data_IF_450701763570
#
_entry.id   IF_450701763570
#
_cell.length_a   1.000
_cell.length_b   1.000
_cell.length_c   1.000
_cell.angle_alpha   90.00
_cell.angle_beta   90.00
_cell.angle_gamma   90.00
#
_symmetry.space_group_name_H-M   'P 1'
#
loop_
_entity.id
_entity.type
_entity.pdbx_description
1 polymer ?
#
# COMPACT_ATOMS: atom_id res chain seq x y z
N UNK A 1 42.93 58.29 18.34
CA UNK A 1 42.29 56.47 18.80
C UNK A 1 40.32 57.11 18.86
N UNK A 2 40.30 56.11 17.66
CA UNK A 2 39.06 56.10 17.16
C UNK A 2 37.87 55.44 18.03
N UNK A 3 37.05 55.56 18.64
CA UNK A 3 36.12 54.64 19.00
C UNK A 3 35.29 54.29 18.44
N UNK A 4 35.54 52.59 17.81
CA UNK A 4 34.41 52.05 17.05
C UNK A 4 33.49 51.63 17.89
N UNK A 5 31.86 52.04 17.80
CA UNK A 5 30.70 51.65 18.46
C UNK A 5 30.06 50.48 17.56
N UNK A 6 30.50 49.32 18.44
CA UNK A 6 29.24 48.07 17.85
C UNK A 6 28.07 48.40 17.99
N UNK A 7 27.55 48.57 16.57
CA UNK A 7 25.65 47.83 16.99
C UNK A 7 25.53 47.00 17.20
N UNK A 8 24.79 46.15 17.77
CA UNK A 8 24.14 45.05 18.22
C UNK A 8 22.71 44.70 17.31
N UNK A 9 23.36 43.62 16.05
CA UNK A 9 22.13 43.39 15.53
C UNK A 9 21.10 42.42 16.00
N UNK A 10 20.40 43.28 16.33
CA UNK A 10 18.59 42.33 16.93
C UNK A 10 18.40 41.65 15.89
N UNK A 11 18.73 40.69 16.16
CA UNK A 11 17.90 39.53 15.17
C UNK A 11 16.68 38.85 15.47
N UNK A 12 15.77 39.83 15.26
CA UNK A 12 14.53 39.71 15.21
C UNK A 12 13.98 38.40 14.15
N UNK A 13 14.22 37.16 14.78
CA UNK A 13 13.56 36.20 13.98
C UNK A 13 12.09 36.17 14.48
N UNK A 14 11.13 36.23 13.65
CA UNK A 14 9.77 35.79 13.80
C UNK A 14 9.55 35.20 14.94
N UNK A 15 9.25 34.43 15.40
CA UNK A 15 8.40 33.27 16.62
C UNK A 15 7.16 32.87 15.35
N UNK A 16 7.95 31.30 15.53
CA UNK A 16 6.46 30.63 14.14
C UNK A 16 5.67 30.63 15.91
N UNK A 17 4.44 31.69 15.31
CA UNK A 17 3.28 31.68 15.72
C UNK A 17 3.44 30.29 15.72
N UNK A 18 2.71 29.35 16.70
CA UNK A 18 2.25 27.75 17.23
C UNK A 18 0.86 27.82 16.33
N UNK A 19 0.89 27.60 15.40
CA UNK A 19 -0.68 27.43 14.53
C UNK A 19 -0.68 26.42 15.25
N UNK A 20 -2.38 26.37 15.83
CA UNK A 20 -2.88 25.72 16.83
C UNK A 20 -2.97 24.16 15.80
N UNK A 21 -2.26 23.30 16.44
CA UNK A 21 -2.41 21.85 15.19
C UNK A 21 -4.03 21.99 15.17
N UNK A 22 -4.28 21.58 14.09
CA UNK A 22 -6.09 21.55 13.71
C UNK A 22 -6.22 20.37 14.55
N UNK A 23 -6.99 20.67 15.76
CA UNK A 23 -7.86 19.72 16.98
C UNK A 23 -8.54 19.42 15.73
N UNK A 24 -8.60 17.59 15.27
CA UNK A 24 -8.73 16.82 14.59
C UNK A 24 -10.61 16.77 14.95
N UNK A 25 -11.45 17.44 14.58
CA UNK A 25 -12.48 17.52 14.64
C UNK A 25 -13.12 16.25 15.39
N UNK A 26 -13.71 15.82 16.17
CA UNK A 26 -14.10 15.28 16.89
C UNK A 26 -15.57 14.02 15.70
N UNK A 27 -14.72 12.69 15.72
CA UNK A 27 -14.91 12.13 14.32
C UNK A 27 -16.37 11.53 15.07
N UNK A 28 -17.23 11.71 14.47
CA UNK A 28 -19.37 10.72 14.42
C UNK A 28 -18.61 9.33 13.73
N UNK A 29 -18.74 8.68 14.37
CA UNK A 29 -18.41 7.23 13.51
C UNK A 29 -20.01 7.10 13.09
N UNK A 30 -20.52 6.45 12.25
CA UNK A 30 -21.90 6.30 11.22
C UNK A 30 -22.09 4.68 12.53
N UNK A 31 -22.72 5.03 13.30
CA UNK A 31 -23.34 3.59 14.13
C UNK A 31 -24.17 2.77 13.09
N UNK A 32 -24.85 2.91 11.55
CA UNK A 32 -25.16 2.07 11.11
C UNK A 32 -23.99 1.34 10.50
N UNK A 33 -22.72 1.93 10.20
CA UNK A 33 -21.62 1.23 10.02
C UNK A 33 -20.05 1.65 10.68
N UNK A 34 -20.27 0.87 11.86
CA UNK A 34 -19.18 1.05 12.57
C UNK A 34 -17.99 0.45 12.14
N UNK A 35 -17.77 -0.53 11.42
CA UNK A 35 -16.59 -0.90 10.66
C UNK A 35 -15.80 -2.13 11.74
N UNK A 36 -16.23 -2.56 12.66
CA UNK A 36 -15.94 -3.22 13.27
C UNK A 36 -15.67 -4.60 12.63
N UNK A 37 -16.09 -5.63 11.94
CA UNK A 37 -16.03 -6.49 10.84
C UNK A 37 -14.38 -6.44 10.39
N UNK A 38 -14.63 -5.29 9.64
CA UNK A 38 -13.84 -4.84 8.86
C UNK A 38 -11.88 -4.54 9.79
N UNK A 39 -12.35 -4.30 10.80
CA UNK A 39 -11.14 -4.30 11.83
C UNK A 39 -10.29 -5.57 12.42
N UNK A 40 -11.41 -6.32 12.76
CA UNK A 40 -11.35 -7.83 13.49
C UNK A 40 -10.86 -8.66 11.98
N UNK A 41 -11.35 -8.36 10.86
CA UNK A 41 -10.51 -9.43 9.62
C UNK A 41 -9.27 -8.99 9.66
N UNK A 42 -9.02 -7.39 9.30
CA UNK A 42 -7.82 -7.02 9.04
C UNK A 42 -6.79 -7.16 10.21
N UNK A 43 -6.96 -7.74 11.99
CA UNK A 43 -6.51 -8.18 12.66
C UNK A 43 -6.24 -9.11 12.93
N UNK A 44 -7.23 -10.44 12.35
CA UNK A 44 -6.89 -11.51 12.00
C UNK A 44 -5.82 -11.93 11.09
N UNK A 45 -5.70 -10.73 9.56
CA UNK A 45 -4.72 -10.92 8.78
C UNK A 45 -3.65 -10.57 9.22
N UNK A 46 -3.23 -9.42 10.04
CA UNK A 46 -2.45 -9.34 10.18
C UNK A 46 -1.83 -10.35 11.20
N UNK A 47 -2.25 -10.75 12.19
CA UNK A 47 -1.72 -12.13 12.73
C UNK A 47 -1.01 -13.40 12.14
N UNK A 48 -1.90 -13.53 11.29
CA UNK A 48 -1.54 -14.83 9.88
C UNK A 48 -0.18 -14.05 9.93
N UNK A 49 -0.46 -13.00 9.10
CA UNK A 49 0.88 -12.98 8.22
C UNK A 49 2.01 -12.53 9.17
N UNK A 50 2.20 -11.90 10.28
CA UNK A 50 3.26 -11.94 11.49
C UNK A 50 3.28 -13.50 12.07
N UNK A 51 2.56 -14.58 11.62
CA UNK A 51 2.68 -15.94 12.02
C UNK A 51 3.66 -16.45 10.93
N UNK A 52 3.21 -16.20 10.22
CA UNK A 52 3.74 -17.01 8.67
C UNK A 52 5.09 -16.19 8.29
N UNK A 53 5.16 -15.09 8.52
CA UNK A 53 6.18 -14.19 8.44
C UNK A 53 7.40 -14.78 9.29
N UNK A 54 7.42 -14.97 10.53
CA UNK A 54 8.33 -15.32 11.52
C UNK A 54 8.91 -17.14 11.05
N UNK A 55 7.72 -17.76 10.39
CA UNK A 55 7.84 -18.74 10.33
C UNK A 55 9.10 -18.95 8.68
N UNK A 56 8.95 -18.02 7.76
CA UNK A 56 9.89 -18.38 6.77
C UNK A 56 10.89 -17.10 6.83
N UNK A 57 11.27 -16.70 7.96
CA UNK A 57 12.47 -15.73 8.30
C UNK A 57 13.28 -16.42 9.56
N UNK A 58 12.91 -17.06 10.28
CA UNK A 58 13.81 -18.26 11.50
C UNK A 58 13.67 -19.28 11.28
N UNK A 59 13.03 -20.16 9.72
CA UNK A 59 12.59 -21.52 10.00
C UNK A 59 12.75 -21.78 8.12
N UNK A 60 13.25 -21.25 7.13
CA UNK A 60 12.96 -21.59 5.97
C UNK A 60 13.13 -22.40 5.42
N UNK A 61 14.11 -23.43 6.19
CA UNK A 61 14.26 -24.95 5.97
C UNK A 61 12.41 -26.09 6.14
N UNK A 62 11.67 -25.70 7.21
CA UNK A 62 10.57 -26.30 7.48
C UNK A 62 9.39 -26.18 6.68
N UNK A 63 9.63 -24.71 5.35
CA UNK A 63 8.92 -24.49 4.92
C UNK A 63 9.21 -24.67 3.03
N UNK A 64 10.14 -24.66 2.98
CA UNK A 64 10.90 -25.13 1.64
C UNK A 64 11.15 -26.27 1.61
N UNK A 65 11.10 -27.67 2.52
CA UNK A 65 11.24 -28.73 2.96
C UNK A 65 10.47 -29.60 1.73
N UNK A 66 9.48 -29.74 2.38
CA UNK A 66 8.30 -30.22 1.97
C UNK A 66 8.00 -30.15 0.25
N UNK A 67 8.51 -28.55 -0.03
CA UNK A 67 7.86 -27.99 -1.09
C UNK A 67 9.17 -28.28 -2.38
N UNK A 68 10.13 -28.52 -2.24
CA UNK A 68 11.22 -28.70 -3.14
C UNK A 68 11.38 -30.15 -3.56
N UNK A 69 11.93 -30.29 -4.65
CA UNK A 69 11.78 -31.69 -5.05
C UNK A 69 12.65 -32.53 -4.44
N UNK A 70 14.32 -32.08 -4.44
CA UNK A 70 14.97 -32.45 -3.93
C UNK A 70 15.60 -31.77 -2.16
N UNK A 71 15.07 -32.41 -1.46
CA UNK A 71 15.02 -31.66 -0.09
C UNK A 71 16.28 -31.96 0.92
N UNK A 72 17.30 -32.57 0.48
CA UNK A 72 18.74 -32.58 0.85
C UNK A 72 19.74 -31.33 0.85
N UNK A 73 19.31 -30.53 -0.20
CA UNK A 73 20.13 -29.86 -1.17
C UNK A 73 19.00 -28.15 -1.24
N UNK A 74 18.63 -27.46 -0.03
CA UNK A 74 18.41 -26.42 -0.21
C UNK A 74 19.60 -25.33 -0.38
N UNK A 75 19.32 -24.30 -1.45
CA UNK A 75 20.30 -23.73 -2.38
C UNK A 75 20.23 -22.44 -1.03
N UNK A 76 21.25 -22.15 -1.15
CA UNK A 76 21.36 -20.73 -0.18
C UNK A 76 20.89 -19.33 -0.25
N UNK A 77 20.70 -19.45 -1.52
CA UNK A 77 19.81 -17.95 -2.61
C UNK A 77 18.29 -18.02 -2.14
N UNK A 78 17.70 -19.58 -1.95
CA UNK A 78 16.36 -19.70 -1.29
C UNK A 78 15.69 -19.95 -0.35
N UNK A 79 16.75 -20.16 0.99
CA UNK A 79 17.48 -19.85 2.28
C UNK A 79 17.47 -18.02 2.44
N UNK A 80 18.22 -17.57 1.67
CA UNK A 80 17.64 -15.58 1.77
C UNK A 80 16.97 -15.16 1.42
N UNK A 81 15.66 -15.93 0.21
CA UNK A 81 15.02 -15.13 -0.28
C UNK A 81 13.56 -15.41 0.46
N UNK A 82 13.31 -16.69 1.42
CA UNK A 82 12.42 -17.12 2.47
C UNK A 82 12.44 -15.95 3.63
N UNK A 83 13.49 -15.28 3.65
CA UNK A 83 13.79 -14.64 4.98
C UNK A 83 13.71 -12.87 4.43
N UNK A 84 14.12 -12.35 3.01
CA UNK A 84 13.59 -11.40 2.44
C UNK A 84 11.86 -11.33 2.41
N UNK A 85 11.34 -12.49 2.02
CA UNK A 85 9.54 -12.27 2.01
C UNK A 85 9.50 -12.89 3.13
N UNK A 86 10.02 -13.07 3.94
CA UNK A 86 9.05 -12.58 5.96
C UNK A 86 9.30 -11.65 6.15
N UNK A 87 10.38 -10.56 5.97
CA UNK A 87 10.54 -9.38 6.43
C UNK A 87 9.45 -8.68 5.24
N UNK A 88 9.70 -8.35 4.26
CA UNK A 88 8.07 -7.94 3.64
C UNK A 88 7.06 -8.21 3.76
N UNK A 89 6.97 -9.46 4.69
CA UNK A 89 5.48 -9.70 5.38
C UNK A 89 5.20 -9.13 6.43
N UNK A 90 5.68 -9.34 6.93
CA UNK A 90 6.39 -8.09 8.47
C UNK A 90 5.61 -6.70 7.93
N UNK A 91 6.95 -6.18 6.72
CA UNK A 91 6.58 -4.53 6.62
C UNK A 91 4.56 -4.47 5.96
N UNK A 92 3.96 -5.53 5.38
CA UNK A 92 2.83 -5.51 5.30
C UNK A 92 1.61 -5.81 6.53
N UNK A 93 2.10 -6.54 7.02
CA UNK A 93 1.87 -6.51 8.12
C UNK A 93 0.99 -5.37 9.33
N UNK A 94 2.53 -4.50 9.36
CA UNK A 94 2.45 -2.81 9.87
C UNK A 94 1.64 -2.43 8.89
N UNK A 95 1.26 -2.28 7.55
CA UNK A 95 0.22 -1.28 6.93
C UNK A 95 -1.02 -1.63 7.21
N UNK A 96 -1.50 -3.44 7.67
CA UNK A 96 -2.53 -3.57 8.24
C UNK A 96 -3.08 -2.92 9.34
N UNK A 97 -1.92 -3.01 10.53
CA UNK A 97 -2.23 -2.49 12.11
C UNK A 97 -2.25 -1.21 11.82
N UNK A 98 -1.83 -0.71 11.37
CA UNK A 98 -1.88 0.90 10.98
C UNK A 98 -3.57 1.23 10.63
N UNK A 99 -4.17 0.56 9.81
CA UNK A 99 -5.56 0.82 9.19
C UNK A 99 -6.26 -0.01 10.35
N UNK A 100 -6.33 -0.71 11.84
CA UNK A 100 -7.38 -1.05 12.57
C UNK A 100 -7.49 0.12 12.74
N UNK A 101 -6.65 1.12 13.50
CA UNK A 101 -7.31 2.64 14.22
C UNK A 101 -8.77 3.28 13.44
N UNK A 102 -9.13 3.53 14.08
CA UNK A 102 -10.45 4.22 14.04
C UNK A 102 -10.27 5.85 14.22
N UNK A 103 -9.44 6.20 12.95
CA UNK A 103 -8.89 7.45 12.46
C UNK A 103 -9.36 7.79 11.38
N UNK A 104 -9.84 9.11 11.05
CA UNK A 104 -10.76 9.47 9.75
C UNK A 104 -9.31 9.12 8.32
N UNK A 105 -8.32 8.87 8.40
CA UNK A 105 -6.96 8.73 7.51
C UNK A 105 -7.26 7.33 7.53
N UNK A 106 -7.25 6.18 8.88
CA UNK A 106 -7.34 4.66 8.64
C UNK A 106 -8.61 4.04 7.84
N UNK A 107 -9.74 4.88 7.80
CA UNK A 107 -11.14 4.41 7.43
C UNK A 107 -10.76 4.59 5.57
N UNK A 108 -10.32 6.09 5.39
CA UNK A 108 -9.88 5.79 3.79
C UNK A 108 -9.24 5.36 3.22
N UNK A 109 -8.12 4.69 4.02
CA UNK A 109 -6.64 3.90 3.59
C UNK A 109 -7.25 2.06 3.38
N UNK A 110 -8.43 2.10 4.30
CA UNK A 110 -8.93 0.82 4.58
C UNK A 110 -8.98 0.13 2.74
N UNK A 111 -9.50 0.77 2.35
CA UNK A 111 -10.18 0.12 1.11
C UNK A 111 -9.06 0.31 0.01
N UNK A 112 -7.95 1.14 0.41
CA UNK A 112 -6.93 1.05 -0.45
C UNK A 112 -6.10 0.03 -0.28
N UNK A 113 -5.71 -0.07 0.89
CA UNK A 113 -5.15 -1.03 1.70
C UNK A 113 -6.11 -2.62 0.74
N UNK A 114 -7.06 -3.10 0.73
CA UNK A 114 -7.26 -4.07 -0.11
C UNK A 114 -6.95 -4.33 -1.56
N UNK A 115 -7.04 -2.96 -1.89
CA UNK A 115 -6.66 -3.09 -3.69
C UNK A 115 -5.73 -3.49 -3.87
N UNK A 116 -4.69 -2.86 -2.89
CA UNK A 116 -3.10 -3.10 -3.42
C UNK A 116 -2.57 -4.40 -3.07
N UNK A 117 -3.85 -5.16 -2.30
CA UNK A 117 -3.57 -6.72 -1.84
C UNK A 117 -3.91 -7.67 -2.86
N UNK A 118 -5.25 -7.05 -3.35
CA UNK A 118 -6.12 -8.29 -4.66
C UNK A 118 -4.59 -7.82 -5.35
N UNK A 119 -4.33 -6.89 -6.26
CA UNK A 119 -3.71 -6.99 -7.23
C UNK A 119 -2.10 -7.37 -6.88
N UNK A 120 -1.49 -7.51 -5.69
CA UNK A 120 -0.24 -8.39 -5.53
C UNK A 120 -0.66 -10.19 -5.50
N UNK A 121 -1.83 -9.98 -5.07
CA UNK A 121 -1.99 -11.33 -4.91
C UNK A 121 -2.71 -12.36 -6.17
N UNK A 122 -3.07 -11.19 -7.03
CA UNK A 122 -3.44 -11.85 -8.21
C UNK A 122 -2.18 -11.99 -9.08
N UNK A 123 -1.38 -10.96 -9.12
CA UNK A 123 0.12 -11.45 -9.63
C UNK A 123 0.79 -12.57 -8.83
N UNK A 124 0.79 -12.99 -7.84
CA UNK A 124 1.12 -13.86 -7.02
C UNK A 124 0.95 -15.28 -7.54
N UNK A 125 -0.41 -15.41 -7.18
CA UNK A 125 -0.94 -16.63 -8.06
C UNK A 125 -0.91 -17.12 -9.53
N UNK A 126 -0.90 -15.69 -10.20
CA UNK A 126 -0.64 -15.77 -11.53
C UNK A 126 0.76 -16.22 -12.24
N UNK A 127 1.46 -15.97 -11.11
CA UNK A 127 3.14 -16.39 -10.90
C UNK A 127 3.31 -18.03 -10.38
N UNK A 128 2.32 -18.37 -9.26
CA UNK A 128 2.29 -19.47 -9.26
C UNK A 128 2.52 -20.40 -10.33
N UNK A 129 0.70 -19.70 -10.92
CA UNK A 129 0.40 -20.82 -11.89
C UNK A 129 1.28 -21.09 -13.68
N UNK A 130 2.13 -20.14 -13.30
CA UNK A 130 2.71 -20.36 -14.46
C UNK A 130 4.10 -21.30 -13.93
N UNK A 131 4.38 -21.13 -12.64
CA UNK A 131 5.96 -22.15 -12.38
C UNK A 131 5.09 -23.21 -12.36
N UNK A 132 4.01 -23.85 -12.15
CA UNK A 132 3.56 -25.09 -12.38
C UNK A 132 3.10 -25.62 -13.42
N UNK A 133 3.22 -24.86 -14.50
CA UNK A 133 3.15 -25.26 -15.84
C UNK A 133 4.67 -25.35 -16.58
N UNK A 134 5.51 -25.01 -15.90
CA UNK A 134 6.98 -24.46 -16.27
C UNK A 134 8.23 -25.24 -15.10
N UNK A 135 8.97 -26.36 -15.93
CA UNK A 135 9.87 -27.11 -14.51
C UNK A 135 10.40 -25.65 -13.63
N UNK A 136 10.40 -25.59 -12.86
CA UNK A 136 10.60 -24.49 -11.67
C UNK A 136 11.70 -25.18 -10.65
N UNK A 137 11.62 -26.27 -10.29
CA UNK A 137 12.07 -27.28 -9.23
C UNK A 137 11.53 -27.68 -8.06
N UNK A 138 10.19 -26.58 -7.97
CA UNK A 138 9.24 -27.33 -6.85
C UNK A 138 7.96 -27.85 -7.34
N UNK A 139 7.61 -28.91 -6.20
CA UNK A 139 6.70 -29.77 -6.81
C UNK A 139 5.17 -28.92 -7.14
N UNK A 140 4.69 -29.49 -8.46
CA UNK A 140 3.87 -28.73 -9.16
C UNK A 140 2.44 -29.11 -8.17
N UNK A 141 2.17 -29.80 -7.51
CA UNK A 141 1.15 -29.91 -6.49
C UNK A 141 1.09 -28.89 -5.08
N UNK A 142 2.89 -28.41 -4.80
CA UNK A 142 2.53 -27.38 -3.82
C UNK A 142 2.88 -26.01 -4.23
N UNK A 143 2.61 -26.19 -5.53
CA UNK A 143 2.16 -24.57 -6.72
C UNK A 143 0.63 -24.53 -6.40
N UNK A 144 0.28 -25.22 -7.08
CA UNK A 144 -1.23 -25.49 -6.99
C UNK A 144 -2.29 -25.30 -5.93
N UNK A 145 -1.20 -25.72 -4.73
CA UNK A 145 -1.91 -25.64 -3.72
C UNK A 145 -1.65 -23.88 -3.31
N UNK A 146 -0.74 -23.12 -3.13
CA UNK A 146 -0.34 -22.12 -3.10
C UNK A 146 -1.18 -21.17 -4.03
N UNK A 147 -1.19 -21.60 -4.83
CA UNK A 147 -2.04 -20.36 -5.97
C UNK A 147 -3.61 -20.99 -5.08
N UNK A 148 -3.90 -21.92 -5.05
CA UNK A 148 -5.37 -22.07 -4.15
C UNK A 148 -5.77 -21.02 -3.34
N UNK A 149 -4.52 -21.16 -2.31
CA UNK A 149 -4.66 -19.88 -1.18
C UNK A 149 -5.04 -18.79 -2.00
N UNK A 150 -4.06 -18.27 -2.79
CA UNK A 150 -4.22 -16.97 -2.73
C UNK A 150 -5.67 -16.98 -4.03
N UNK A 151 -5.97 -17.52 -4.70
CA UNK A 151 -7.95 -17.38 -5.13
C UNK A 151 -8.57 -17.51 -4.00
N UNK A 152 -8.28 -18.39 -3.14
CA UNK A 152 -9.40 -17.83 -1.87
C UNK A 152 -9.48 -16.45 -1.20
N UNK A 153 -8.12 -16.18 -0.78
CA UNK A 153 -7.63 -14.92 -0.71
C UNK A 153 -8.61 -13.47 -1.36
N UNK A 154 -8.20 -14.02 -2.88
CA UNK A 154 -8.72 -12.92 -3.67
C UNK A 154 -10.20 -12.81 -3.61
N UNK A 155 -11.11 -13.93 -3.50
CA UNK A 155 -11.80 -14.29 -3.72
C UNK A 155 -12.92 -13.46 -2.17
N UNK A 156 -12.04 -13.51 -1.17
CA UNK A 156 -12.31 -12.88 0.36
C UNK A 156 -12.47 -11.47 0.20
N UNK A 157 -11.10 -10.77 -0.76
CA UNK A 157 -11.06 -9.32 -1.24
C UNK A 157 -12.09 -8.78 -2.01
N UNK A 158 -12.43 -9.62 -3.11
CA UNK A 158 -13.55 -8.97 -3.42
C UNK A 158 -14.89 -8.94 -3.03
N UNK A 159 -15.16 -9.86 -2.31
CA UNK A 159 -16.16 -9.89 -1.11
C UNK A 159 -16.50 -8.63 -0.74
N UNK A 160 -15.50 -8.40 0.18
CA UNK A 160 -15.62 -7.17 0.91
C UNK A 160 -15.60 -5.91 0.22
N UNK A 161 -15.22 -6.38 -0.75
CA UNK A 161 -15.11 -4.93 -1.84
C UNK A 161 -16.01 -4.58 -2.53
N UNK A 162 -17.08 -5.25 -3.17
CA UNK A 162 -17.95 -5.48 -3.76
C UNK A 162 -19.02 -5.61 -3.22
N UNK A 163 -19.65 -6.28 -2.37
CA UNK A 163 -20.59 -7.14 -1.69
C UNK A 163 -20.66 -6.55 -0.32
N UNK A 164 -19.42 -5.85 0.23
CA UNK A 164 -19.85 -5.57 1.81
C UNK A 164 -18.73 -4.52 1.98
N UNK A 165 -18.78 -3.12 0.96
CA UNK A 165 -18.25 -2.46 1.67
C UNK A 165 -18.32 -1.32 2.42
N UNK A 166 -20.07 -1.37 3.18
CA UNK A 166 -19.91 -1.15 4.78
C UNK A 166 -19.40 -1.44 5.83
N UNK A 167 -18.57 -3.08 5.68
CA UNK A 167 -17.54 -3.61 7.07
C UNK A 167 -16.49 -2.44 6.58
N UNK A 168 -15.86 -1.68 5.87
CA UNK A 168 -14.69 -1.04 6.18
C UNK A 168 -15.30 0.63 6.72
N UNK A 169 -16.38 0.09 7.05
CA UNK A 169 -16.99 1.67 8.15
C UNK A 169 -17.07 2.99 7.40
N UNK A 170 -17.67 3.62 7.67
CA UNK A 170 -18.04 5.28 7.23
C UNK A 170 -17.92 5.81 8.54
N UNK A 171 -17.72 7.53 8.25
CA UNK A 171 -17.34 8.75 9.25
C UNK A 171 -18.86 9.52 8.35
N UNK A 172 -19.59 10.24 9.46
CA UNK A 172 -20.56 11.30 9.24
C UNK A 172 -19.92 12.50 9.48
N UNK A 173 -19.96 13.44 8.13
CA UNK A 173 -19.01 14.90 8.06
C UNK A 173 -19.91 15.46 8.69
N UNK A 174 -19.08 16.18 9.73
CA UNK A 174 -19.14 17.13 10.94
C UNK A 174 -20.33 18.55 9.86
N UNK A 175 -21.49 17.93 9.97
CA UNK A 175 -22.28 19.10 8.68
C UNK A 175 -23.85 18.24 8.46
N UNK A 176 -23.77 17.20 8.71
CA UNK A 176 -25.71 16.48 8.48
C UNK A 176 -26.63 16.76 9.10
N UNK A 177 -26.36 17.93 9.78
CA UNK A 177 -27.44 18.70 10.79
C UNK A 177 -28.62 19.06 9.50
N UNK A 178 -28.01 19.67 8.89
CA UNK A 178 -28.66 20.10 7.57
C UNK A 178 -28.77 19.14 6.50
N UNK A 179 -29.72 19.25 6.04
CA UNK A 179 -30.84 18.01 4.83
C UNK A 179 -29.61 18.43 3.63
N UNK A 180 -28.37 18.22 3.51
CA UNK A 180 -28.08 17.90 2.37
C UNK A 180 -27.83 17.10 1.28
N UNK A 181 -28.04 16.86 0.32
CA UNK A 181 -28.26 15.56 -0.72
C UNK A 181 -27.24 14.76 -0.56
N UNK A 182 -27.08 13.29 -0.72
CA UNK A 182 -26.15 12.56 -0.35
C UNK A 182 -25.42 12.63 -2.09
N UNK A 183 -24.57 13.00 -1.89
CA UNK A 183 -23.75 12.96 -3.07
C UNK A 183 -22.94 11.55 -2.96
N UNK A 184 -23.01 10.98 -4.09
CA UNK A 184 -22.79 9.80 -4.47
C UNK A 184 -20.80 9.30 -4.46
N UNK A 185 -20.46 8.93 -3.34
CA UNK A 185 -19.28 8.70 -3.23
C UNK A 185 -18.35 7.92 -4.50
N UNK A 186 -19.16 7.54 -5.21
CA UNK A 186 -18.82 6.35 -6.72
C UNK A 186 -18.80 7.71 -7.75
N UNK A 187 -18.86 8.93 -7.71
CA UNK A 187 -18.68 9.90 -8.73
C UNK A 187 -17.55 10.78 -8.07
N UNK A 188 -17.13 11.08 -6.90
CA UNK A 188 -16.67 11.51 -6.34
C UNK A 188 -14.78 10.75 -7.01
N UNK A 189 -14.52 9.41 -6.18
CA UNK A 189 -13.55 9.26 -6.85
C UNK A 189 -13.38 8.99 -8.29
N UNK A 190 -14.50 8.88 -9.08
CA UNK A 190 -14.02 8.76 -10.32
C UNK A 190 -13.97 10.52 -10.89
N UNK A 191 -14.26 11.55 -10.16
CA UNK A 191 -13.65 12.68 -10.59
C UNK A 191 -12.31 13.35 -10.43
N UNK A 192 -12.09 12.71 -9.25
CA UNK A 192 -10.77 12.31 -8.57
C UNK A 192 -9.76 12.37 -9.49
N UNK A 193 -10.15 10.78 -10.13
CA UNK A 193 -8.94 10.08 -11.38
C UNK A 193 -9.22 10.76 -12.18
N UNK A 194 -10.37 11.24 -13.28
CA UNK A 194 -10.25 11.94 -14.31
C UNK A 194 -9.22 13.66 -14.15
N UNK A 195 -9.28 14.24 -12.78
CA UNK A 195 -8.82 15.54 -12.40
C UNK A 195 -6.69 15.17 -12.50
N UNK A 196 -6.43 14.08 -11.92
CA UNK A 196 -5.22 13.38 -11.88
C UNK A 196 -5.16 13.01 -12.91
N UNK A 197 -5.90 11.98 -14.00
CA UNK A 197 -5.29 12.10 -15.38
C UNK A 197 -5.56 13.27 -16.16
N UNK A 198 -6.09 14.54 -16.55
CA UNK A 198 -6.11 15.23 -17.05
C UNK A 198 -4.52 16.40 -16.35
N UNK A 199 -4.52 15.90 -15.10
CA UNK A 199 -3.01 16.77 -14.41
C UNK A 199 -1.57 16.30 -14.90
N UNK A 200 -2.00 14.44 -14.82
CA UNK A 200 -0.84 14.28 -15.74
C UNK A 200 -0.46 14.50 -17.08
N UNK A 201 -1.33 14.23 -18.21
CA UNK A 201 -1.38 14.64 -19.30
C UNK A 201 -0.96 16.05 -19.46
N UNK A 202 -1.37 17.24 -18.84
CA UNK A 202 -1.04 18.29 -18.90
C UNK A 202 0.84 18.84 -18.93
N UNK A 203 1.26 17.63 -17.63
CA UNK A 203 3.19 17.94 -17.14
C UNK A 203 3.43 16.87 -18.12
N UNK A 204 2.73 15.87 -19.21
CA UNK A 204 3.69 14.80 -20.19
C UNK A 204 4.22 15.86 -21.40
N UNK A 205 3.04 16.99 -21.63
CA UNK A 205 3.09 17.53 -22.96
C UNK A 205 4.41 18.88 -22.68
N UNK A 206 4.81 19.59 -21.24
CA UNK A 206 5.26 20.56 -21.13
C UNK A 206 6.90 19.27 -20.96
N UNK A 207 7.44 18.06 -20.97
CA UNK A 207 8.42 17.48 -21.07
C UNK A 207 9.02 16.76 -22.12
N UNK A 208 7.96 17.27 -23.71
CA UNK A 208 8.90 16.95 -24.79
C UNK A 208 10.40 17.70 -24.75
N UNK A 209 11.21 17.22 -24.98
CA UNK A 209 12.75 17.63 -25.17
C UNK A 209 12.45 18.14 -27.19
N UNK A 210 13.03 19.06 -26.92
CA UNK A 210 13.78 20.03 -28.31
C UNK A 210 13.80 18.93 -29.24
N UNK A 211 13.70 18.92 -30.52
CA UNK A 211 14.44 18.07 -31.36
C UNK A 211 15.94 18.93 -31.50
N UNK A 212 17.08 18.21 -30.76
CA UNK A 212 18.47 18.94 -31.50
C UNK A 212 18.79 18.75 -32.71
N UNK A 213 18.72 19.61 -33.17
CA UNK A 213 19.65 20.65 -34.59
C UNK A 213 20.64 19.34 -34.61
N UNK A 214 20.94 18.16 -35.70
CA UNK A 214 22.36 17.67 -35.94
C UNK A 214 23.07 18.95 -36.92
N UNK A 215 23.91 19.83 -36.41
CA UNK A 215 25.08 20.41 -37.55
C UNK A 215 25.94 19.33 -37.92
N UNK A 216 26.30 18.68 -39.03
CA UNK A 216 27.44 18.27 -39.50
C UNK A 216 28.08 19.53 -39.54
N UNK A 217 29.55 19.02 -39.03
CA UNK A 217 30.50 19.84 -39.17
C UNK A 217 31.72 18.74 -39.96
N UNK A 218 31.58 18.81 -41.38
CA UNK A 218 32.95 18.12 -41.96
C UNK A 218 33.68 18.95 -41.60
N UNK A 219 34.71 18.25 -41.50
CA UNK A 219 36.62 18.67 -41.94
C UNK A 219 37.09 17.46 -42.50
N UNK A 220 37.23 18.23 -43.84
CA UNK A 220 38.67 17.75 -43.99
C UNK A 220 39.39 18.28 -43.71
N UNK A 221 40.91 17.32 -43.66
CA UNK A 221 41.62 17.52 -44.25
C UNK A 221 42.89 16.09 -43.78
#
# INVERSE_FOLDING_TARGET
>A
MASHKYTPITLTTPLLNPTPKPTSTPIKIDPSAPGTIGRIALAIEAAVKITVAFFLTFFPHLNFGPAVTDSSNLAPSTIALSQWIGVILIASAIQHALAIRNTRSALDSRHQVYWRMLVGEALLASMFLYQALTDSGIKRKVLLVMAAFCVDSILWRLFCLVLKPEWFGRHLKAGAESGEEVEDPLGDTLWMMEVKLKRFRTQTIHRAPSPCSSTYASHHV
#
